data_IF_113377356427
#
_entry.id   IF_113377356427
#
_cell.length_a   1.000
_cell.length_b   1.000
_cell.length_c   1.000
_cell.angle_alpha   90.00
_cell.angle_beta   90.00
_cell.angle_gamma   90.00
#
_symmetry.space_group_name_H-M   'P 1'
#
loop_
_entity.id
_entity.type
_entity.pdbx_description
1 polymer ?
#
# COMPACT_ATOMS: atom_id res chain seq x y z
N UNK A 1 30.29 31.59 -57.96
CA UNK A 1 29.62 30.31 -58.40
C UNK A 1 29.72 29.01 -58.09
N UNK A 2 29.23 28.84 -56.94
CA UNK A 2 29.50 27.13 -56.08
C UNK A 2 30.45 26.75 -55.66
N UNK A 3 30.68 26.77 -54.55
CA UNK A 3 31.49 26.23 -53.40
C UNK A 3 30.05 25.19 -52.87
N UNK A 4 29.66 24.00 -53.23
CA UNK A 4 28.83 22.93 -53.01
C UNK A 4 29.69 21.93 -52.09
N UNK A 5 29.77 22.07 -50.85
CA UNK A 5 30.39 21.19 -49.50
C UNK A 5 29.67 20.12 -49.94
N UNK A 6 30.78 19.26 -50.49
CA UNK A 6 30.17 17.26 -50.03
C UNK A 6 30.39 16.93 -48.85
N UNK A 7 28.92 17.01 -48.43
CA UNK A 7 28.82 15.77 -47.28
C UNK A 7 28.38 14.56 -47.69
N UNK A 8 29.05 13.22 -46.78
CA UNK A 8 28.81 12.20 -46.96
C UNK A 8 27.64 11.81 -46.35
N UNK A 9 26.99 10.98 -47.08
CA UNK A 9 25.45 9.98 -46.57
C UNK A 9 25.68 8.93 -45.68
N UNK A 10 25.51 9.26 -44.65
CA UNK A 10 25.59 7.89 -43.44
C UNK A 10 24.18 7.20 -44.14
N UNK A 11 24.70 6.46 -45.00
CA UNK A 11 23.70 5.22 -45.16
C UNK A 11 23.89 4.52 -44.01
N UNK A 12 23.08 4.45 -42.94
CA UNK A 12 22.90 3.42 -41.70
C UNK A 12 22.55 2.47 -42.50
N UNK A 13 23.12 1.19 -42.35
CA UNK A 13 23.28 -0.19 -42.44
C UNK A 13 21.87 -0.43 -41.90
N UNK A 14 21.08 -0.90 -43.50
CA UNK A 14 19.47 -1.88 -43.27
C UNK A 14 19.61 -3.53 -42.29
N UNK A 15 21.09 -3.26 -41.83
CA UNK A 15 21.12 -4.99 -40.82
C UNK A 15 20.79 -3.72 -39.33
N UNK A 16 21.36 -3.06 -39.08
CA UNK A 16 21.25 -2.45 -37.63
C UNK A 16 19.42 -2.22 -37.20
N UNK A 17 18.64 -1.90 -38.57
CA UNK A 17 17.29 -1.83 -38.22
C UNK A 17 16.69 -3.67 -38.47
N UNK A 18 17.07 -4.18 -38.75
CA UNK A 18 17.07 -5.73 -38.93
C UNK A 18 17.55 -6.12 -37.72
N UNK A 19 18.25 -6.41 -36.81
CA UNK A 19 18.88 -6.51 -36.05
C UNK A 19 17.92 -5.32 -34.47
N UNK A 20 17.48 -4.83 -34.31
CA UNK A 20 16.63 -4.45 -33.75
C UNK A 20 15.11 -4.92 -34.27
N UNK A 21 14.34 -5.47 -34.92
CA UNK A 21 13.61 -6.40 -35.73
C UNK A 21 13.76 -8.09 -35.08
N UNK A 22 15.04 -8.36 -34.90
CA UNK A 22 15.35 -9.53 -34.64
C UNK A 22 15.06 -9.59 -33.02
N UNK A 23 14.67 -8.63 -31.77
CA UNK A 23 14.96 -9.28 -30.40
C UNK A 23 13.23 -10.19 -30.64
N UNK A 24 13.63 -11.11 -31.01
CA UNK A 24 12.71 -12.62 -30.85
C UNK A 24 12.13 -12.32 -29.09
N UNK A 25 11.18 -13.08 -28.73
CA UNK A 25 10.11 -12.98 -27.18
C UNK A 25 11.83 -12.76 -26.42
N UNK A 26 12.05 -11.56 -25.55
CA UNK A 26 13.38 -11.88 -24.65
C UNK A 26 13.30 -13.49 -23.96
N UNK A 27 14.32 -13.85 -23.74
CA UNK A 27 13.91 -15.18 -22.87
C UNK A 27 14.22 -14.56 -21.56
N UNK A 28 13.23 -14.03 -20.83
CA UNK A 28 13.22 -13.75 -19.33
C UNK A 28 12.58 -14.26 -18.67
N UNK A 29 13.70 -14.60 -17.87
CA UNK A 29 13.44 -15.63 -16.76
C UNK A 29 12.55 -15.31 -15.67
N UNK A 30 11.90 -13.71 -15.85
CA UNK A 30 11.08 -12.96 -15.00
C UNK A 30 9.94 -13.60 -14.12
N UNK A 31 9.38 -14.69 -14.60
CA UNK A 31 8.56 -15.51 -14.18
C UNK A 31 9.16 -16.04 -12.68
N UNK A 32 10.24 -16.61 -13.12
CA UNK A 32 10.97 -17.17 -11.61
C UNK A 32 10.82 -16.15 -10.50
N UNK A 33 11.70 -15.20 -11.02
CA UNK A 33 11.86 -14.14 -10.04
C UNK A 33 11.03 -13.91 -9.46
N UNK A 34 9.88 -12.97 -10.46
CA UNK A 34 8.49 -12.66 -9.48
C UNK A 34 7.61 -13.86 -8.63
N UNK A 35 7.67 -15.11 -8.81
CA UNK A 35 7.00 -16.07 -8.56
C UNK A 35 7.88 -16.40 -6.95
N UNK A 36 9.03 -16.28 -7.13
CA UNK A 36 10.15 -16.43 -5.64
C UNK A 36 9.48 -15.40 -4.89
N UNK A 37 9.78 -14.34 -5.51
CA UNK A 37 9.09 -12.82 -4.77
C UNK A 37 8.00 -12.98 -3.87
N UNK A 38 6.88 -13.24 -5.07
CA UNK A 38 5.63 -13.88 -4.65
C UNK A 38 5.03 -14.79 -3.48
N UNK A 39 6.26 -15.81 -3.67
CA UNK A 39 6.32 -17.24 -2.82
C UNK A 39 6.69 -16.43 -1.78
N UNK A 40 7.99 -16.38 -1.42
CA UNK A 40 8.05 -15.65 -0.05
C UNK A 40 7.25 -14.46 0.56
N UNK A 41 7.24 -13.90 -0.19
CA UNK A 41 5.61 -12.71 0.78
C UNK A 41 4.63 -13.33 0.78
N UNK A 42 3.97 -14.60 0.30
CA UNK A 42 3.30 -14.91 0.69
C UNK A 42 3.27 -15.67 1.84
N UNK A 43 4.61 -16.29 1.70
CA UNK A 43 4.60 -16.91 3.12
C UNK A 43 4.63 -16.00 4.44
N UNK A 44 5.35 -14.64 4.31
CA UNK A 44 5.11 -14.02 5.30
C UNK A 44 3.83 -13.32 5.55
N UNK A 45 3.36 -13.37 4.66
CA UNK A 45 1.64 -12.68 4.58
C UNK A 45 1.06 -13.89 5.60
N UNK A 46 0.85 -15.31 5.33
CA UNK A 46 0.47 -16.26 6.04
C UNK A 46 1.04 -16.37 7.29
N UNK A 47 2.29 -16.18 7.66
CA UNK A 47 3.13 -16.71 8.84
C UNK A 47 2.54 -15.47 9.97
N UNK A 48 2.56 -13.91 9.47
CA UNK A 48 1.68 -12.49 9.98
C UNK A 48 0.36 -12.82 10.25
N UNK A 49 -0.57 -13.46 9.15
CA UNK A 49 -1.56 -13.48 9.67
C UNK A 49 -2.03 -14.79 10.61
N UNK A 50 -1.34 -15.74 10.59
CA UNK A 50 -1.54 -17.22 11.80
C UNK A 50 -1.37 -16.35 13.04
N UNK A 51 0.15 -15.80 13.16
CA UNK A 51 0.45 -15.60 14.39
C UNK A 51 -0.43 -14.30 14.84
N UNK A 52 -0.49 -13.73 14.19
CA UNK A 52 -1.94 -12.69 14.72
C UNK A 52 -3.37 -13.45 14.75
N UNK A 53 -4.06 -14.05 14.25
CA UNK A 53 -5.26 -14.51 14.62
C UNK A 53 -4.85 -15.32 16.22
N UNK A 54 -4.05 -16.17 16.03
CA UNK A 54 -3.62 -16.78 16.84
C UNK A 54 -2.89 -15.85 18.65
N UNK A 55 -2.45 -15.03 18.12
CA UNK A 55 -2.12 -13.95 19.30
C UNK A 55 -3.02 -13.10 20.08
N UNK A 56 -2.27 -12.21 20.86
CA UNK A 56 -3.30 -11.35 21.71
C UNK A 56 -3.97 -10.01 21.20
N UNK A 57 -3.49 -9.54 19.67
CA UNK A 57 -3.45 -8.28 19.10
C UNK A 57 -5.38 -8.58 18.43
N UNK A 58 -5.37 -10.24 18.20
CA UNK A 58 -6.69 -10.23 17.68
C UNK A 58 -7.99 -10.29 18.31
N UNK A 59 -8.13 -8.92 18.81
CA UNK A 59 -9.62 -8.60 19.53
C UNK A 59 -9.80 -7.31 18.72
N UNK A 60 -10.87 -6.98 19.12
CA UNK A 60 -11.80 -5.49 18.97
C UNK A 60 -11.11 -4.60 19.83
N UNK A 61 -10.91 -3.57 18.91
CA UNK A 61 -10.18 -2.04 19.10
C UNK A 61 -11.32 -2.06 19.81
N UNK A 62 -11.88 -1.09 20.79
CA UNK A 62 -12.45 -0.25 21.39
C UNK A 62 -12.83 1.50 20.99
N UNK A 63 -13.68 2.02 19.62
CA UNK A 63 -13.61 3.38 19.46
C UNK A 63 -14.12 4.76 20.61
N UNK A 64 -13.85 3.88 21.89
CA UNK A 64 -13.91 5.40 23.17
C UNK A 64 -15.38 5.75 23.27
N UNK A 65 -15.06 6.16 24.33
CA UNK A 65 -16.60 6.84 25.35
C UNK A 65 -17.47 7.91 24.06
N UNK A 66 -16.53 8.44 22.70
CA UNK A 66 -17.11 9.38 21.71
C UNK A 66 -17.85 8.61 20.72
N UNK A 67 -18.85 9.35 20.16
CA UNK A 67 -20.03 8.20 19.19
C UNK A 67 -19.46 9.07 18.08
N UNK A 68 -18.97 8.58 16.78
CA UNK A 68 -19.41 9.28 15.66
C UNK A 68 -20.21 9.64 15.38
N UNK A 69 -20.89 11.29 14.62
CA UNK A 69 -21.77 11.65 14.78
C UNK A 69 -22.03 11.07 13.22
N UNK A 70 -23.97 11.41 13.15
CA UNK A 70 -24.31 10.91 12.16
C UNK A 70 -24.48 10.56 10.80
N UNK A 71 -23.54 11.94 10.43
CA UNK A 71 -23.15 12.06 8.95
C UNK A 71 -21.94 11.11 8.45
N UNK A 72 -21.30 10.62 9.89
CA UNK A 72 -20.13 10.11 9.47
C UNK A 72 -20.68 8.29 9.46
N UNK A 73 -21.44 7.85 10.25
CA UNK A 73 -22.03 6.65 10.29
C UNK A 73 -22.79 6.02 9.27
N UNK A 74 -23.68 6.84 8.56
CA UNK A 74 -24.36 6.87 7.20
C UNK A 74 -23.62 6.61 6.14
N UNK A 75 -22.46 7.06 5.66
CA UNK A 75 -21.84 6.93 4.87
C UNK A 75 -20.79 5.60 5.39
N UNK A 76 -19.99 5.92 6.27
CA UNK A 76 -19.33 4.30 7.29
C UNK A 76 -20.50 2.77 6.82
N UNK A 77 -21.59 2.33 7.33
CA UNK A 77 -22.39 1.62 6.94
C UNK A 77 -22.53 1.38 5.54
N UNK A 78 -22.95 2.18 5.22
CA UNK A 78 -23.07 2.18 3.72
C UNK A 78 -22.17 2.15 2.66
N UNK A 79 -20.90 2.34 2.84
CA UNK A 79 -19.52 1.65 2.25
C UNK A 79 -19.36 0.27 2.58
N UNK A 80 -19.66 0.12 4.12
CA UNK A 80 -19.37 -1.12 5.07
C UNK A 80 -20.36 -2.03 3.84
N UNK A 81 -21.99 -2.02 3.68
CA UNK A 81 -22.58 -3.20 2.88
C UNK A 81 -22.34 -3.07 1.65
N UNK A 82 -21.75 -2.02 0.75
CA UNK A 82 -21.54 -2.55 -0.46
C UNK A 82 -20.16 -3.30 -0.66
N UNK A 83 -19.15 -3.10 0.07
CA UNK A 83 -18.06 -4.08 0.56
C UNK A 83 -18.07 -5.11 0.56
N UNK A 84 -19.20 -5.81 1.53
CA UNK A 84 -19.55 -7.15 2.19
C UNK A 84 -20.50 -7.08 0.92
N UNK A 85 -21.52 -6.83 0.55
CA UNK A 85 -22.53 -7.43 -0.63
C UNK A 85 -21.33 -7.55 -2.19
N UNK A 86 -20.79 -6.41 -1.72
CA UNK A 86 -19.93 -6.36 -3.43
C UNK A 86 -18.67 -7.32 -3.52
N UNK A 87 -18.51 -8.11 -2.42
CA UNK A 87 -17.51 -8.66 -2.51
C UNK A 87 -17.82 -10.51 -3.15
N UNK A 88 -18.82 -10.75 -2.71
CA UNK A 88 -19.27 -12.06 -3.12
C UNK A 88 -20.06 -12.36 -4.81
N UNK A 89 -20.18 -11.11 -5.12
CA UNK A 89 -20.64 -10.13 -6.26
C UNK A 89 -19.20 -10.64 -6.99
N UNK A 90 -18.44 -9.63 -6.85
CA UNK A 90 -16.75 -10.09 -7.29
C UNK A 90 -16.13 -11.20 -7.29
N UNK A 91 -16.15 -12.03 -6.28
CA UNK A 91 -15.71 -13.59 -6.31
C UNK A 91 -16.91 -14.12 -7.31
N UNK A 92 -17.99 -13.58 -7.64
CA UNK A 92 -18.55 -14.33 -8.78
C UNK A 92 -18.74 -14.14 -9.97
N UNK A 93 -18.13 -12.78 -10.41
CA UNK A 93 -17.87 -12.22 -11.64
C UNK A 93 -16.37 -13.23 -12.36
N UNK A 94 -15.26 -12.69 -11.27
CA UNK A 94 -14.04 -12.90 -11.58
C UNK A 94 -13.50 -13.74 -11.32
N UNK A 95 -14.33 -14.84 -10.35
CA UNK A 95 -13.63 -16.74 -10.03
C UNK A 95 -14.51 -16.90 -10.58
N UNK A 96 -15.75 -17.59 -10.09
CA UNK A 96 -16.44 -18.49 -10.42
C UNK A 96 -16.97 -18.59 -11.62
N UNK A 97 -17.13 -17.35 -11.97
CA UNK A 97 -18.48 -17.53 -13.35
C UNK A 97 -16.99 -17.57 -14.65
N UNK A 98 -15.99 -17.47 -14.61
CA UNK A 98 -14.97 -17.87 -15.41
C UNK A 98 -14.15 -19.13 -15.41
N UNK A 99 -13.90 -19.63 -13.87
CA UNK A 99 -13.91 -20.85 -14.01
C UNK A 99 -15.16 -22.06 -14.53
N UNK A 100 -16.39 -21.65 -14.14
CA UNK A 100 -17.59 -22.32 -14.71
C UNK A 100 -17.35 -22.50 -16.57
N UNK A 101 -17.30 -21.25 -16.92
CA UNK A 101 -17.35 -21.12 -18.19
C UNK A 101 -15.86 -21.59 -19.18
N UNK A 102 -14.62 -21.10 -18.47
CA UNK A 102 -13.55 -21.32 -19.69
C UNK A 102 -12.29 -22.11 -18.40
N UNK A 103 -13.15 -22.93 -17.61
CA UNK A 103 -12.14 -24.13 -16.83
C UNK A 103 -10.90 -23.38 -16.28
N UNK A 104 -10.69 -21.72 -16.32
CA UNK A 104 -8.93 -20.89 -16.34
C UNK A 104 -9.34 -19.72 -15.09
N UNK A 105 -8.50 -19.43 -14.61
CA UNK A 105 -8.70 -18.25 -13.41
C UNK A 105 -8.64 -17.60 -14.79
N UNK A 106 -9.15 -16.07 -14.80
CA UNK A 106 -8.36 -15.09 -15.63
C UNK A 106 -7.42 -14.27 -14.96
N UNK A 107 -7.09 -13.19 -15.35
CA UNK A 107 -6.04 -12.40 -14.71
C UNK A 107 -6.10 -11.51 -14.23
N UNK A 108 -7.56 -11.16 -14.53
CA UNK A 108 -8.79 -10.10 -13.25
C UNK A 108 -8.85 -11.32 -12.19
N UNK A 109 -9.24 -12.61 -12.14
CA UNK A 109 -9.28 -13.47 -11.37
C UNK A 109 -8.13 -13.49 -10.07
N UNK A 110 -6.71 -13.30 -10.99
CA UNK A 110 -5.65 -13.41 -10.22
C UNK A 110 -4.81 -12.37 -9.38
N UNK A 111 -5.41 -10.66 -10.10
CA UNK A 111 -5.52 -9.61 -9.68
C UNK A 111 -6.64 -9.82 -8.11
N UNK A 112 -7.87 -9.69 -8.33
CA UNK A 112 -8.22 -9.88 -7.39
C UNK A 112 -7.85 -10.52 -5.90
N UNK A 113 -7.49 -11.38 -6.10
CA UNK A 113 -6.87 -11.91 -5.09
C UNK A 113 -5.72 -11.41 -4.47
N UNK A 114 -4.57 -11.48 -5.62
CA UNK A 114 -2.95 -10.72 -5.14
C UNK A 114 -3.35 -9.72 -4.59
N UNK A 115 -4.28 -8.56 -4.92
CA UNK A 115 -4.91 -7.04 -4.16
C UNK A 115 -5.62 -7.54 -3.28
N UNK A 116 -6.32 -8.49 -2.46
CA UNK A 116 -6.45 -8.68 -1.01
C UNK A 116 -5.96 -9.16 -0.70
N UNK A 117 -4.55 -10.15 -1.07
CA UNK A 117 -3.67 -10.10 -0.16
C UNK A 117 -2.77 -9.34 -0.07
N UNK A 118 -2.89 -8.29 -0.82
CA UNK A 118 -1.48 -7.05 -0.87
C UNK A 118 -1.82 -5.78 0.64
N UNK A 119 -3.26 -6.20 1.10
CA UNK A 119 -3.72 -5.72 1.98
C UNK A 119 -2.99 -6.34 3.47
N UNK A 120 -2.21 -6.97 3.23
CA UNK A 120 -0.92 -7.47 4.14
C UNK A 120 -0.25 -6.10 4.48
N UNK A 121 0.07 -5.34 3.90
CA UNK A 121 0.99 -4.32 3.93
C UNK A 121 0.87 -2.70 4.16
N UNK A 122 -1.03 -3.05 4.33
CA UNK A 122 -1.40 -2.01 5.04
C UNK A 122 -0.60 -1.32 6.31
N UNK A 123 -0.58 -1.85 7.36
CA UNK A 123 -0.31 -1.66 8.85
C UNK A 123 1.26 -1.20 8.42
N UNK A 124 2.17 -1.50 7.16
CA UNK A 124 3.70 -0.78 7.36
C UNK A 124 3.40 0.62 7.31
N UNK A 125 2.56 1.54 6.83
CA UNK A 125 2.68 2.74 6.81
C UNK A 125 2.32 3.52 8.22
N UNK A 126 2.46 2.43 9.34
CA UNK A 126 3.08 2.89 10.84
C UNK A 126 3.85 2.48 11.34
N UNK A 127 5.00 1.72 10.48
CA UNK A 127 6.31 1.23 11.09
C UNK A 127 7.00 1.87 11.89
N UNK A 128 6.99 3.04 12.31
CA UNK A 128 8.46 3.90 12.50
C UNK A 128 6.58 4.79 13.87
N UNK A 129 5.85 5.15 13.70
CA UNK A 129 5.12 6.53 14.46
C UNK A 129 3.42 5.24 13.44
N UNK A 130 2.51 5.90 14.20
CA UNK A 130 0.96 6.35 13.92
C UNK A 130 0.82 7.20 12.60
N UNK A 131 1.00 7.30 11.51
CA UNK A 131 0.81 7.83 10.43
C UNK A 131 -0.74 8.19 9.77
N UNK A 132 -1.61 6.82 9.72
CA UNK A 132 -2.73 6.71 9.10
C UNK A 132 -3.24 5.93 10.57
N UNK A 133 -4.66 6.16 10.89
CA UNK A 133 -5.27 4.99 11.66
C UNK A 133 -6.93 5.16 11.10
N UNK A 134 -7.35 3.94 10.89
CA UNK A 134 -9.25 3.90 10.97
C UNK A 134 -9.85 4.25 12.01
N UNK A 135 -11.17 4.39 11.35
CA UNK A 135 -12.47 4.59 12.57
C UNK A 135 -12.27 3.33 13.39
N UNK A 136 -12.10 3.38 14.60
CA UNK A 136 -12.49 2.10 15.52
C UNK A 136 -14.22 1.65 15.59
N UNK A 137 -14.91 2.89 14.97
CA UNK A 137 -16.33 2.41 15.20
C UNK A 137 -17.07 1.27 14.59
N UNK A 138 -16.64 1.06 13.16
CA UNK A 138 -16.82 -0.14 12.43
C UNK A 138 -16.47 -1.64 13.06
N UNK A 139 -17.09 -2.19 12.41
CA UNK A 139 -16.62 -4.19 12.77
C UNK A 139 -14.89 -3.86 12.55
N UNK A 140 -14.40 -3.84 13.52
CA UNK A 140 -12.46 -4.05 13.41
C UNK A 140 -12.02 -5.68 14.70
N UNK A 141 -10.57 -5.48 14.11
CA UNK A 141 -9.94 -6.24 15.11
C UNK A 141 -8.66 -5.39 15.46
N UNK A 142 -7.45 -5.73 16.32
CA UNK A 142 -6.13 -4.83 16.73
C UNK A 142 -5.05 -5.22 15.21
N UNK A 143 -4.03 -4.67 14.72
CA UNK A 143 -3.09 -4.85 13.45
C UNK A 143 -2.61 -6.15 13.67
N UNK A 144 -2.00 -6.67 12.80
CA UNK A 144 -0.54 -7.65 12.73
C UNK A 144 0.52 -6.64 12.90
N UNK A 145 0.62 -5.86 12.52
CA UNK A 145 1.52 -4.59 12.67
C UNK A 145 2.88 -5.29 13.49
N UNK A 146 2.68 -5.55 15.30
CA UNK A 146 3.91 -6.21 15.65
C UNK A 146 4.51 -7.03 15.54
N UNK A 147 4.15 -8.08 14.54
CA UNK A 147 4.83 -8.99 14.38
C UNK A 147 5.37 -8.67 13.03
N UNK A 148 5.35 -7.81 12.27
CA UNK A 148 6.17 -7.55 11.26
C UNK A 148 7.67 -7.22 11.71
N UNK A 149 8.52 -8.13 10.71
CA UNK A 149 10.45 -7.98 11.08
C UNK A 149 10.56 -6.41 11.17
N UNK A 150 11.06 -5.99 12.43
CA UNK A 150 12.23 -5.02 12.76
C UNK A 150 11.09 -3.83 13.42
N UNK A 151 9.45 -3.74 13.42
CA UNK A 151 8.30 -2.94 14.07
C UNK A 151 8.85 -2.35 14.99
N UNK A 152 8.89 -0.78 14.77
CA UNK A 152 9.43 -0.16 15.48
C UNK A 152 7.95 1.27 16.65
N UNK A 153 6.97 1.28 15.71
CA UNK A 153 6.10 2.09 16.64
C UNK A 153 5.60 1.14 17.52
N UNK A 154 5.14 1.49 18.57
CA UNK A 154 4.29 1.40 19.56
C UNK A 154 2.91 0.09 19.35
N UNK A 155 2.29 -0.57 20.12
CA UNK A 155 1.38 -1.10 19.98
C UNK A 155 1.05 -2.27 21.40
N UNK A 156 0.13 -1.96 21.40
CA UNK A 156 -0.95 -2.88 23.00
C UNK A 156 -2.26 -3.62 22.34
N UNK A 157 -1.96 -4.47 22.73
CA UNK A 157 -3.04 -5.08 22.73
C UNK A 157 -4.73 -4.62 22.80
N UNK A 158 -5.44 -4.33 21.98
CA UNK A 158 -6.92 -3.36 22.15
C UNK A 158 -6.42 -1.85 21.49
N UNK A 159 -5.66 -1.78 21.65
CA UNK A 159 -5.21 -0.28 21.63
C UNK A 159 -3.52 -0.40 20.38
N UNK A 160 -3.98 -0.91 19.40
CA UNK A 160 -3.58 -0.92 18.25
C UNK A 160 -4.38 0.25 17.31
N UNK A 161 -4.14 0.79 16.06
CA UNK A 161 -4.19 1.04 15.13
C UNK A 161 -5.77 -0.22 14.95
N UNK A 162 -6.79 0.33 14.51
CA UNK A 162 -8.11 -0.68 14.36
C UNK A 162 -7.88 -1.65 12.44
N UNK A 163 -8.00 -2.47 12.51
CA UNK A 163 -8.00 -3.44 10.86
C UNK A 163 -9.75 -3.72 10.91
N UNK A 164 -10.15 -2.58 10.29
CA UNK A 164 -11.65 -2.69 9.81
C UNK A 164 -12.18 -4.46 8.55
N UNK A 165 -11.54 -5.62 8.79
CA UNK A 165 -10.70 -6.78 7.62
C UNK A 165 -12.05 -6.64 6.95
N UNK A 166 -13.32 -6.66 7.23
CA UNK A 166 -14.66 -7.10 6.50
C UNK A 166 -14.94 -5.77 5.23
N UNK A 167 -14.19 -4.75 5.69
CA UNK A 167 -14.03 -3.42 4.46
C UNK A 167 -12.80 -2.82 4.05
N UNK A 168 -11.58 -3.37 4.53
CA UNK A 168 -10.32 -3.59 4.25
C UNK A 168 -10.33 -4.74 2.86
N UNK A 169 -10.41 -5.68 3.12
CA UNK A 169 -10.01 -6.88 2.20
C UNK A 169 -10.55 -6.49 1.41
N UNK A 170 -12.05 -6.24 0.79
CA UNK A 170 -12.87 -6.47 -0.07
C UNK A 170 -12.26 -4.79 -0.94
N UNK A 171 -12.38 -3.51 -0.29
CA UNK A 171 -12.00 -2.44 -0.96
C UNK A 171 -10.54 -2.58 -1.71
N UNK A 172 -9.46 -3.43 -0.78
CA UNK A 172 -8.21 -3.91 -1.55
C UNK A 172 -8.25 -4.70 -2.66
N UNK A 173 -9.50 -5.59 -2.35
CA UNK A 173 -9.51 -6.46 -3.40
C UNK A 173 -10.29 -6.03 -4.84
N UNK A 174 -11.64 -5.77 -5.02
CA UNK A 174 -12.50 -5.18 -5.91
C UNK A 174 -11.99 -3.70 -6.06
N UNK A 175 -12.05 -3.42 -5.09
CA UNK A 175 -12.14 -1.73 -5.22
C UNK A 175 -10.84 -0.87 -5.99
N UNK A 176 -9.57 -1.36 -5.40
CA UNK A 176 -8.89 -1.55 -6.44
C UNK A 176 -8.34 -2.04 -7.55
N UNK A 177 -9.18 -3.13 -7.87
CA UNK A 177 -9.20 -4.06 -9.15
C UNK A 177 -9.95 -2.99 -9.79
N UNK A 178 -11.72 -2.70 -9.76
CA UNK A 178 -12.28 -2.04 -10.61
C UNK A 178 -11.51 -0.62 -10.55
N UNK A 179 -10.84 -0.25 -10.08
CA UNK A 179 -10.17 1.22 -10.28
C UNK A 179 -9.21 0.89 -11.40
N UNK A 180 -8.47 -0.04 -11.30
CA UNK A 180 -7.35 -0.42 -12.17
C UNK A 180 -8.45 -0.79 -13.93
N UNK A 181 -9.76 -1.50 -13.41
CA UNK A 181 -10.11 -1.80 -15.04
C UNK A 181 -10.14 -0.23 -15.95
N UNK A 182 -10.82 0.67 -14.31
CA UNK A 182 -11.26 1.63 -14.82
C UNK A 182 -9.87 2.88 -15.77
N UNK A 183 -9.10 2.82 -15.12
CA UNK A 183 -8.10 3.09 -15.27
C UNK A 183 -7.02 2.88 -16.92
N UNK A 184 -7.17 1.13 -17.01
CA UNK A 184 -6.65 0.45 -18.53
C UNK A 184 -8.00 1.23 -19.35
N UNK A 185 -9.53 1.29 -19.33
CA UNK A 185 -9.75 1.60 -19.64
C UNK A 185 -9.65 3.14 -20.30
N UNK A 186 -9.14 4.16 -19.62
CA UNK A 186 -9.41 5.38 -20.08
C UNK A 186 -7.88 5.48 -20.31
N UNK A 187 -6.64 4.68 -20.18
CA UNK A 187 -5.82 4.65 -21.10
C UNK A 187 -6.12 3.97 -22.52
N UNK A 188 -6.65 3.35 -23.08
CA UNK A 188 -7.51 2.90 -24.14
C UNK A 188 -7.92 3.89 -24.67
N UNK A 189 -8.76 4.71 -24.17
CA UNK A 189 -9.73 5.70 -24.46
C UNK A 189 -8.50 7.10 -25.65
N UNK A 190 -7.58 7.22 -24.36
CA UNK A 190 -6.09 8.13 -24.40
C UNK A 190 -5.49 7.76 -25.95
N UNK A 191 -5.15 6.74 -26.10
CA UNK A 191 -4.45 5.67 -26.75
C UNK A 191 -5.15 5.96 -28.68
N UNK A 192 -6.49 5.92 -28.25
CA UNK A 192 -7.62 5.78 -29.30
C UNK A 192 -7.65 7.24 -30.02
N UNK A 193 -7.47 8.33 -28.94
CA UNK A 193 -7.52 9.48 -29.07
C UNK A 193 -6.67 10.04 -29.96
N UNK A 194 -5.12 9.56 -29.38
CA UNK A 194 -3.98 9.96 -29.50
C UNK A 194 -2.60 8.67 -30.02
N UNK A 195 -2.98 8.13 -31.00
CA UNK A 195 -2.34 7.18 -31.23
C UNK A 195 -1.10 7.02 -31.13
N UNK A 196 -0.25 8.53 -31.43
CA UNK A 196 0.93 8.39 -31.33
C UNK A 196 1.89 8.96 -29.85
N UNK A 197 0.75 8.77 -28.28
CA UNK A 197 1.40 8.96 -27.26
C UNK A 197 2.49 8.08 -27.19
N UNK A 198 3.31 8.75 -26.43
CA UNK A 198 4.38 7.29 -25.87
C UNK A 198 3.91 6.72 -24.87
N UNK A 199 4.67 5.86 -24.61
CA UNK A 199 4.08 4.82 -23.37
C UNK A 199 4.41 5.81 -22.02
N UNK A 200 5.20 6.29 -22.11
CA UNK A 200 6.07 7.19 -21.01
C UNK A 200 4.92 8.32 -20.79
N UNK A 201 4.68 8.43 -21.64
CA UNK A 201 3.41 10.03 -21.95
C UNK A 201 2.22 9.42 -21.35
N UNK A 202 2.01 8.47 -21.79
CA UNK A 202 0.84 7.58 -21.17
C UNK A 202 0.66 7.25 -19.89
N UNK A 203 1.14 6.56 -19.46
CA UNK A 203 1.63 6.62 -17.78
C UNK A 203 1.45 7.81 -16.59
N UNK A 204 2.14 8.69 -17.41
CA UNK A 204 2.49 10.06 -16.96
C UNK A 204 1.29 10.80 -16.49
N UNK A 205 0.15 10.63 -17.61
CA UNK A 205 -1.13 10.96 -17.58
C UNK A 205 -2.14 10.33 -17.33
N UNK A 206 -1.95 8.85 -16.76
CA UNK A 206 -2.74 7.88 -16.46
C UNK A 206 -1.99 8.48 -14.87
N UNK A 207 -0.77 8.30 -14.39
CA UNK A 207 -0.57 9.36 -12.96
C UNK A 207 -1.10 10.16 -12.94
N UNK A 208 -0.95 11.59 -13.39
CA UNK A 208 -1.71 12.62 -12.76
C UNK A 208 -3.19 12.61 -12.70
N UNK A 209 -4.09 11.83 -13.74
CA UNK A 209 -5.49 11.47 -13.38
C UNK A 209 -5.52 10.35 -11.82
N UNK A 210 -4.52 9.68 -11.74
CA UNK A 210 -5.05 8.90 -10.46
C UNK A 210 -4.98 10.00 -9.45
N UNK A 211 -4.34 10.67 -9.26
CA UNK A 211 -3.78 11.67 -8.02
C UNK A 211 -5.02 12.42 -7.88
N UNK A 212 -5.50 12.48 -8.89
CA UNK A 212 -6.69 13.67 -9.11
C UNK A 212 -8.04 13.34 -8.27
N UNK A 213 -8.10 11.88 -9.08
CA UNK A 213 -9.11 10.99 -8.62
C UNK A 213 -8.73 10.74 -7.03
N UNK A 214 -7.84 10.60 -6.64
CA UNK A 214 -7.33 9.79 -5.66
C UNK A 214 -7.87 11.60 -4.30
N UNK A 215 -7.60 12.40 -4.61
CA UNK A 215 -7.59 13.93 -4.34
C UNK A 215 -9.47 13.65 -3.89
N UNK A 216 -9.96 13.53 -5.18
CA UNK A 216 -11.95 13.75 -5.08
C UNK A 216 -12.45 12.47 -4.27
N UNK A 217 -11.97 11.31 -4.36
CA UNK A 217 -12.57 10.54 -3.72
C UNK A 217 -11.85 10.15 -1.90
N UNK A 218 -10.79 10.56 -2.30
CA UNK A 218 -10.18 10.87 -0.42
C UNK A 218 -10.31 12.08 0.49
N UNK A 219 -9.91 12.84 0.08
CA UNK A 219 -9.83 13.93 0.61
C UNK A 219 -11.25 14.80 0.66
N UNK A 220 -11.69 14.75 -0.78
CA UNK A 220 -12.96 15.41 -0.20
C UNK A 220 -14.52 14.94 -0.11
N UNK A 221 -13.77 13.14 0.05
CA UNK A 221 -15.17 12.41 0.78
C UNK A 221 -14.71 11.46 1.79
N UNK A 222 -13.84 10.19 1.30
CA UNK A 222 -13.54 9.53 2.26
C UNK A 222 -12.90 10.17 4.15
N UNK A 223 -11.93 11.16 3.48
CA UNK A 223 -11.86 12.19 4.87
C UNK A 223 -12.50 12.76 5.70
N UNK A 224 -13.49 13.14 5.22
CA UNK A 224 -14.85 14.88 5.56
C UNK A 224 -16.10 13.27 6.30
N UNK A 225 -16.29 12.03 5.57
CA UNK A 225 -17.12 11.31 6.28
C UNK A 225 -16.09 10.33 7.48
N UNK A 226 -15.21 10.42 7.70
CA UNK A 226 -14.15 9.57 8.69
C UNK A 226 -14.16 8.32 8.49
N UNK A 227 -13.44 7.83 7.59
CA UNK A 227 -13.18 6.74 7.35
C UNK A 227 -11.99 6.43 7.87
N UNK A 228 -11.20 7.05 7.41
CA UNK A 228 -9.59 7.27 8.60
C UNK A 228 -9.61 8.07 8.51
N UNK A 229 -7.89 8.73 9.49
CA UNK A 229 -7.28 9.82 9.66
C UNK A 229 -6.15 9.98 9.32
N UNK A 230 -5.43 10.62 8.98
CA UNK A 230 -3.65 11.03 9.08
C UNK A 230 -3.08 12.06 10.21
N UNK A 231 -3.26 11.25 11.50
CA UNK A 231 -2.96 11.86 12.42
C UNK A 231 -1.34 12.69 12.35
N UNK A 232 -0.34 11.95 12.30
CA UNK A 232 1.37 11.77 11.14
C UNK A 232 1.38 12.69 10.55
N UNK A 233 0.60 13.09 9.79
CA UNK A 233 0.87 14.13 8.83
C UNK A 233 1.77 15.39 8.43
N UNK A 234 2.70 15.48 7.03
CA UNK A 234 2.93 16.84 7.08
C UNK A 234 2.17 17.71 7.09
N UNK A 235 1.79 18.54 8.07
CA UNK A 235 1.00 19.73 8.09
C UNK A 235 1.11 20.75 6.87
N UNK A 236 2.55 21.35 6.71
CA UNK A 236 2.61 22.13 5.95
C UNK A 236 2.80 21.49 4.35
N UNK A 237 2.44 19.99 3.91
CA UNK A 237 2.07 19.77 2.79
C UNK A 237 0.92 18.90 3.07
N UNK A 238 -0.02 19.61 3.04
CA UNK A 238 -1.64 18.88 3.52
C UNK A 238 -2.75 19.46 3.54
N UNK A 239 -3.82 19.41 2.79
CA UNK A 239 -4.67 20.20 2.61
C UNK A 239 -5.52 19.56 3.97
N UNK A 240 -6.35 21.30 4.82
CA UNK A 240 -6.75 20.93 5.92
C UNK A 240 -5.82 20.53 6.84
N UNK A 241 -5.28 21.07 6.72
CA UNK A 241 -4.18 20.75 7.79
C UNK A 241 -4.49 21.09 9.37
N UNK A 242 -4.17 20.41 10.02
CA UNK A 242 -4.49 20.21 11.96
C UNK A 242 -6.31 19.29 12.25
N UNK A 243 -7.13 19.11 11.03
CA UNK A 243 -8.11 18.59 10.95
C UNK A 243 -8.14 17.56 10.88
N UNK A 244 -9.10 16.66 11.63
CA UNK A 244 -9.12 14.91 11.38
C UNK A 244 -9.30 14.66 9.72
N UNK A 245 -9.44 15.37 8.64
CA UNK A 245 -9.85 15.58 7.56
C UNK A 245 -8.36 16.20 6.90
N UNK A 246 -7.78 15.91 7.15
CA UNK A 246 -6.61 16.89 6.61
C UNK A 246 -5.80 15.15 5.76
N UNK A 247 -5.45 15.74 4.53
CA UNK A 247 -5.19 15.14 3.14
C UNK A 247 -3.39 15.36 2.97
N UNK A 248 -2.74 14.58 3.37
CA UNK A 248 -1.45 14.62 2.41
C UNK A 248 -1.19 14.45 1.68
N UNK A 249 -1.10 15.92 0.67
CA UNK A 249 -0.74 15.74 -0.84
C UNK A 249 -0.14 14.31 -1.05
N UNK A 250 0.60 14.69 -0.25
CA UNK A 250 2.08 13.06 -1.15
C UNK A 250 1.68 11.45 -0.65
N UNK A 251 0.18 11.79 -0.14
CA UNK A 251 -0.71 10.40 -0.23
C UNK A 251 -1.18 10.12 -1.45
N UNK A 252 -1.34 11.28 -2.65
CA UNK A 252 -1.87 11.13 -3.57
C UNK A 252 -0.80 11.13 -4.42
N UNK A 253 0.31 11.42 -4.28
CA UNK A 253 1.39 11.07 -5.03
C UNK A 253 1.89 9.21 -4.90
N UNK A 254 1.80 8.99 -3.97
CA UNK A 254 2.42 7.31 -3.76
C UNK A 254 0.98 6.79 -4.06
N UNK A 255 -0.60 6.57 -3.40
CA UNK A 255 -1.72 6.16 -4.24
C UNK A 255 -1.55 6.16 -5.28
N UNK A 256 -1.38 7.38 -6.50
CA UNK A 256 -1.33 7.50 -7.83
C UNK A 256 -0.38 6.28 -8.43
N UNK A 257 0.58 6.62 -7.35
CA UNK A 257 1.94 5.87 -7.71
C UNK A 257 1.65 4.63 -8.06
N UNK A 258 0.86 4.05 -6.91
CA UNK A 258 0.60 2.17 -7.09
C UNK A 258 -0.25 2.11 -8.10
N UNK A 259 -1.57 3.22 -8.20
CA UNK A 259 -2.74 2.87 -9.06
C UNK A 259 -2.32 3.05 -10.85
N UNK A 260 -1.15 3.72 -11.27
CA UNK A 260 -0.61 3.55 -12.02
C UNK A 260 0.13 2.74 -12.48
N UNK A 261 1.03 2.06 -11.50
CA UNK A 261 1.44 1.11 -11.98
C UNK A 261 1.11 -0.42 -12.09
N UNK A 262 -0.13 -0.79 -11.43
CA UNK A 262 -1.18 -1.30 -11.33
C UNK A 262 -1.79 -1.45 -12.45
N UNK A 263 -2.27 -0.38 -13.29
CA UNK A 263 -2.88 -0.22 -14.04
C UNK A 263 -1.58 -0.25 -15.25
N UNK A 264 -0.54 -0.15 -15.48
CA UNK A 264 0.60 -0.74 -16.24
C UNK A 264 0.81 -2.30 -16.58
N UNK A 265 0.70 -2.92 -15.37
CA UNK A 265 0.50 -4.68 -15.16
C UNK A 265 -0.49 -5.19 -15.86
N UNK A 266 -1.43 -4.22 -15.64
CA UNK A 266 -2.95 -4.91 -16.22
C UNK A 266 -2.62 -4.36 -17.87
N UNK A 267 -2.55 -3.28 -18.11
CA UNK A 267 -2.21 -3.31 -19.49
C UNK A 267 -1.66 -3.25 -20.89
N UNK A 268 -0.24 -3.13 -20.20
CA UNK A 268 0.26 -4.01 -20.93
C UNK A 268 1.03 -5.46 -21.10
N UNK A 269 -0.02 -6.15 -22.03
CA UNK A 269 0.02 -7.41 -21.94
C UNK A 269 0.47 -7.69 -23.34
N UNK A 270 1.10 -8.63 -23.43
CA UNK A 270 1.55 -9.41 -24.66
C UNK A 270 0.52 -10.29 -25.40
N UNK A 271 0.79 -10.93 -26.70
CA UNK A 271 -0.35 -11.13 -27.40
C UNK A 271 -0.82 -12.61 -26.61
N UNK A 272 -0.44 -13.09 -25.61
CA UNK A 272 -1.29 -13.97 -25.28
C UNK A 272 -2.21 -13.93 -23.67
N UNK A 273 -1.88 -12.21 -23.68
CA UNK A 273 -2.32 -11.64 -22.43
C UNK A 273 -1.61 -12.16 -21.36
N UNK A 274 -0.41 -12.44 -21.26
CA UNK A 274 0.70 -12.11 -19.91
C UNK A 274 0.96 -11.27 -19.43
N UNK A 275 0.96 -10.52 -18.40
CA UNK A 275 1.82 -9.36 -18.12
C UNK A 275 3.17 -9.28 -17.83
N UNK A 276 4.03 -8.81 -17.77
CA UNK A 276 5.61 -8.02 -17.91
C UNK A 276 6.51 -9.65 -16.71
N UNK A 277 5.07 -9.39 -15.53
CA UNK A 277 6.22 -10.36 -14.64
C UNK A 277 5.76 -12.44 -14.82
N UNK A 278 5.23 -12.39 -15.55
CA UNK A 278 5.21 -13.84 -16.11
C UNK A 278 5.44 -13.83 -17.23
N UNK A 279 6.13 -13.24 -18.08
CA UNK A 279 6.79 -13.27 -18.98
C UNK A 279 7.67 -14.51 -19.38
N UNK A 280 7.25 -15.36 -20.36
CA UNK A 280 7.80 -16.46 -20.55
C UNK A 280 7.68 -17.26 -19.68
N UNK A 281 6.59 -17.92 -19.21
CA UNK A 281 5.64 -18.57 -18.55
C UNK A 281 5.16 -19.69 -19.39
N UNK A 282 5.34 -19.45 -20.45
CA UNK A 282 4.90 -20.94 -21.41
C UNK A 282 6.31 -21.84 -21.42
N UNK A 283 7.46 -21.71 -21.14
CA UNK A 283 8.17 -22.69 -20.85
C UNK A 283 8.40 -23.60 -19.77
N UNK A 284 7.57 -23.47 -18.60
CA UNK A 284 7.39 -23.87 -17.58
C UNK A 284 6.74 -25.44 -18.02
N UNK A 285 6.99 -26.34 -17.97
CA UNK A 285 6.92 -27.74 -17.95
C UNK A 285 5.96 -28.14 -16.67
N UNK A 286 5.14 -28.48 -16.45
CA UNK A 286 3.64 -29.08 -15.90
C UNK A 286 2.37 -28.87 -15.63
N UNK A 287 1.72 -29.40 -15.28
CA UNK A 287 0.53 -29.45 -15.26
C UNK A 287 -0.15 -28.30 -15.16
N UNK A 288 -1.78 -27.76 -16.07
CA UNK A 288 -1.96 -26.90 -15.70
C UNK A 288 -1.97 -26.37 -14.46
N UNK A 289 -2.63 -26.82 -13.04
CA UNK A 289 -2.46 -26.50 -12.17
C UNK A 289 -1.36 -25.65 -11.60
N UNK A 290 0.00 -26.09 -11.65
CA UNK A 290 1.23 -25.34 -11.53
C UNK A 290 1.64 -24.25 -12.44
N UNK A 291 1.01 -24.08 -13.38
CA UNK A 291 1.46 -23.24 -14.33
C UNK A 291 0.49 -21.98 -13.80
N UNK A 292 -0.98 -21.80 -13.91
CA UNK A 292 -1.23 -21.23 -12.96
C UNK A 292 -1.07 -21.04 -11.72
N UNK A 293 -0.56 -22.09 -10.93
CA UNK A 293 0.04 -21.28 -9.62
C UNK A 293 1.10 -20.57 -9.23
N UNK A 294 1.74 -20.86 -10.00
CA UNK A 294 3.54 -20.12 -10.28
C UNK A 294 2.79 -18.31 -11.13
N UNK A 295 1.64 -18.76 -12.17
CA UNK A 295 1.48 -17.30 -12.58
C UNK A 295 1.25 -16.76 -11.96
N UNK A 296 -0.04 -16.89 -11.23
CA UNK A 296 -0.80 -16.31 -9.71
C UNK A 296 0.09 -15.83 -8.45
N UNK A 297 1.66 -16.27 -8.32
CA UNK A 297 2.59 -16.21 -7.55
C UNK A 297 3.50 -14.84 -7.97
N UNK A 298 3.64 -14.85 -9.34
CA UNK A 298 4.47 -13.64 -10.10
C UNK A 298 3.30 -12.38 -10.17
N UNK A 299 2.08 -12.83 -10.63
CA UNK A 299 1.47 -11.58 -10.45
C UNK A 299 1.21 -11.27 -8.89
N UNK A 300 0.79 -11.92 -8.03
CA UNK A 300 1.12 -11.28 -6.29
C UNK A 300 2.52 -10.82 -6.21
N UNK A 301 3.35 -11.20 -6.73
CA UNK A 301 5.01 -11.20 -6.11
C UNK A 301 4.65 -9.31 -7.00
N UNK A 302 4.39 -9.58 -8.17
CA UNK A 302 4.63 -7.80 -8.95
C UNK A 302 3.59 -7.18 -8.41
N UNK A 303 2.16 -7.22 -7.83
CA UNK A 303 1.39 -6.50 -7.41
C UNK A 303 1.91 -6.00 -5.86
N UNK A 304 2.16 -6.94 -5.16
CA UNK A 304 3.15 -6.74 -4.07
C UNK A 304 4.22 -6.00 -3.60
N UNK A 305 5.32 -5.58 -4.80
CA UNK A 305 6.26 -4.85 -5.23
C UNK A 305 5.43 -3.63 -5.69
N UNK A 306 4.66 -3.40 -6.98
CA UNK A 306 4.14 -2.21 -6.73
C UNK A 306 3.74 -1.36 -5.64
N UNK A 307 2.85 -1.70 -4.47
CA UNK A 307 2.49 -1.68 -3.09
C UNK A 307 3.86 -1.19 -2.46
N UNK A 308 4.41 -1.60 -2.07
CA UNK A 308 5.65 -2.11 -1.66
C UNK A 308 6.47 -0.84 -1.46
N UNK A 309 7.08 -0.45 -3.16
CA UNK A 309 7.62 0.54 -3.81
C UNK A 309 7.29 1.53 -3.49
N UNK A 310 6.32 1.61 -4.17
CA UNK A 310 5.56 3.28 -4.41
C UNK A 310 4.61 4.06 -3.35
N UNK A 311 4.12 3.22 -2.26
CA UNK A 311 3.77 3.52 -1.00
C UNK A 311 4.24 3.22 0.18
N UNK A 312 4.81 2.15 0.74
CA UNK A 312 5.60 1.48 1.71
C UNK A 312 6.73 2.03 2.41
N UNK A 313 7.76 2.71 1.27
CA UNK A 313 8.95 2.93 1.18
C UNK A 313 8.81 4.31 1.07
N UNK A 314 8.21 4.75 0.39
CA UNK A 314 7.87 6.60 0.62
C UNK A 314 7.20 7.05 1.98
N UNK A 315 6.12 5.83 2.23
CA UNK A 315 5.50 6.78 3.32
C UNK A 315 6.27 5.90 4.27
N UNK A 316 6.95 5.64 4.83
CA UNK A 316 7.61 4.90 5.54
C UNK A 316 8.42 6.27 6.70
N UNK A 317 8.92 6.29 5.36
CA UNK A 317 10.34 7.68 4.96
C UNK A 317 9.42 9.12 5.77
N UNK A 318 8.61 9.06 5.30
CA UNK A 318 7.69 10.48 5.75
C UNK A 318 7.22 10.16 6.71
N UNK A 319 7.06 9.50 7.34
CA UNK A 319 6.15 8.79 8.70
C UNK A 319 7.17 9.49 10.10
N UNK A 320 8.37 8.90 9.66
CA UNK A 320 9.52 10.01 10.84
C UNK A 320 9.50 11.17 10.59
N UNK A 321 9.13 11.60 9.71
CA UNK A 321 8.99 13.72 9.32
C UNK A 321 7.56 14.00 9.97
N UNK A 322 6.95 13.09 10.63
CA UNK A 322 5.31 13.59 11.18
C UNK A 322 5.27 15.08 12.36
N UNK A 323 4.34 15.60 12.08
CA UNK A 323 4.03 16.77 12.62
C UNK A 323 3.67 16.32 13.90
N UNK A 324 3.27 17.46 14.82
CA UNK A 324 2.61 16.82 16.04
C UNK A 324 0.53 16.33 15.36
N UNK A 325 0.45 15.36 16.16
CA UNK A 325 -1.01 15.25 15.87
C UNK A 325 -1.86 16.12 16.37
N UNK A 326 -2.65 16.30 15.25
CA UNK A 326 -3.78 17.35 15.43
C UNK A 326 -4.99 17.06 16.29
N UNK A 327 -5.02 18.19 17.53
CA UNK A 327 -5.97 18.30 18.49
C UNK A 327 -7.45 17.84 18.07
N UNK A 328 -7.79 17.74 17.10
CA UNK A 328 -8.76 17.21 16.50
C UNK A 328 -9.53 16.04 16.32
N UNK A 329 -8.14 15.38 15.92
CA UNK A 329 -8.12 13.89 16.05
C UNK A 329 -8.20 13.00 17.06
N UNK A 330 -7.48 14.63 18.15
CA UNK A 330 -6.57 13.51 19.40
C UNK A 330 -8.44 13.24 20.61
N UNK A 331 -9.10 14.67 20.54
CA UNK A 331 -10.22 14.47 20.69
C UNK A 331 -11.31 13.49 20.65
N UNK A 332 -11.55 13.21 19.24
CA UNK A 332 -12.37 11.64 18.75
C UNK A 332 -11.98 10.30 19.35
N UNK A 333 -12.21 9.69 20.04
CA UNK A 333 -11.31 8.76 20.77
C UNK A 333 -12.24 7.56 19.45
N UNK A 334 -12.83 7.34 18.25
CA UNK A 334 -13.08 6.48 17.35
C UNK A 334 -11.90 6.81 16.32
N UNK A 335 -10.72 7.99 16.24
CA UNK A 335 -9.57 8.06 15.80
C UNK A 335 -8.66 7.68 16.32
N UNK A 336 -8.48 7.78 17.72
CA UNK A 336 -7.52 7.65 18.76
C UNK A 336 -7.97 6.73 19.93
N UNK A 337 -8.08 4.92 19.21
CA UNK A 337 -8.45 4.34 20.32
C UNK A 337 -7.76 3.77 21.50
N UNK A 338 -6.95 5.00 22.26
CA UNK A 338 -6.30 4.51 23.51
C UNK A 338 -4.73 4.23 23.11
N UNK A 339 -4.24 4.67 21.77
CA UNK A 339 -3.36 4.30 21.69
C UNK A 339 -2.26 5.62 21.78
N UNK A 340 -2.51 6.48 22.15
CA UNK A 340 -1.77 7.65 23.44
C UNK A 340 -2.79 8.63 23.48
N UNK A 341 -2.11 9.91 24.17
CA UNK A 341 -2.60 10.50 24.71
C UNK A 341 -4.34 10.23 25.87
N UNK A 342 -5.18 11.25 25.95
CA UNK A 342 -6.24 10.42 27.34
C UNK A 342 -6.18 9.54 27.76
N UNK A 343 -6.20 8.83 28.81
CA UNK A 343 -6.17 7.64 29.20
C UNK A 343 -5.25 6.65 29.08
N UNK A 344 -4.13 7.34 28.40
CA UNK A 344 -3.11 6.59 28.43
C UNK A 344 -1.67 7.21 29.35
N UNK A 345 -0.78 6.84 29.67
CA UNK A 345 0.12 7.63 29.85
C UNK A 345 1.64 7.65 29.36
N UNK A 346 1.16 7.66 28.10
CA UNK A 346 2.34 8.21 26.65
C UNK A 346 1.15 9.48 25.56
N UNK A 347 2.34 10.33 25.67
CA UNK A 347 1.57 11.22 25.05
C UNK A 347 1.33 10.94 23.97
N UNK A 348 0.54 11.60 22.70
CA UNK A 348 0.44 11.68 21.33
C UNK A 348 1.99 12.05 20.56
N UNK A 349 2.59 11.47 19.30
CA UNK A 349 3.35 11.68 18.89
C UNK A 349 3.53 13.28 18.48
N UNK A 350 4.72 13.84 19.22
CA UNK A 350 5.19 15.60 19.07
C UNK A 350 6.44 15.45 18.47
N UNK A 351 6.82 16.47 17.37
CA UNK A 351 8.52 17.00 17.33
C UNK A 351 9.19 17.40 18.48
N UNK A 352 8.17 17.94 19.72
CA UNK A 352 9.01 18.33 21.18
C UNK A 352 9.61 17.35 21.64
N UNK A 353 8.82 15.56 21.47
CA UNK A 353 9.09 14.71 22.33
C UNK A 353 10.28 13.65 20.94
N UNK A 354 11.40 13.14 22.06
CA UNK A 354 11.87 11.85 20.78
C UNK A 354 11.26 10.82 20.64
N UNK A 355 11.26 10.32 19.48
CA UNK A 355 10.22 9.59 18.98
C UNK A 355 10.53 8.31 19.47
N UNK A 356 9.82 7.56 20.32
CA UNK A 356 9.58 6.48 21.09
C UNK A 356 9.40 4.82 20.11
N UNK A 357 10.17 4.15 20.49
CA UNK A 357 10.34 2.87 19.78
C UNK A 357 9.83 1.53 20.80
N UNK A 358 8.78 0.62 20.13
CA UNK A 358 8.85 -0.52 20.83
C UNK A 358 9.58 -0.81 22.10
N UNK A 359 11.19 -0.44 22.33
CA UNK A 359 11.88 -1.03 23.00
C UNK A 359 12.89 -0.01 23.80
N UNK A 360 12.51 1.36 23.46
CA UNK A 360 13.00 2.38 24.68
C UNK A 360 11.79 2.67 25.58
N UNK A 361 13.10 3.48 26.23
CA UNK A 361 11.53 4.63 27.32
C UNK A 361 11.21 5.51 26.76
N UNK A 362 9.88 6.62 27.19
CA UNK A 362 9.40 7.28 26.65
C UNK A 362 9.16 8.62 27.85
N UNK A 363 8.69 9.36 27.38
CA UNK A 363 8.54 10.64 28.07
C UNK A 363 7.34 10.89 28.87
N UNK A 364 6.51 10.43 29.70
CA UNK A 364 5.18 10.88 30.12
C UNK A 364 4.83 12.14 30.13
N UNK A 365 3.54 11.80 30.27
CA UNK A 365 2.49 13.49 30.42
C UNK A 365 3.11 14.21 31.81
N UNK A 366 3.91 13.62 32.54
CA UNK A 366 4.36 14.56 33.54
C UNK A 366 5.90 15.06 33.12
N UNK A 367 6.29 14.75 32.29
CA UNK A 367 7.88 14.98 31.82
C UNK A 367 8.65 13.91 31.95
N UNK A 368 8.62 12.68 32.61
CA UNK A 368 9.70 11.92 33.42
C UNK A 368 9.88 10.60 32.65
N UNK A 369 10.53 10.61 32.22
CA UNK A 369 11.55 9.38 31.59
C UNK A 369 10.90 8.03 31.89
N UNK A 370 9.84 6.86 31.30
CA UNK A 370 9.80 5.79 31.91
C UNK A 370 10.35 4.72 30.98
N UNK A 371 11.50 3.76 32.11
CA UNK A 371 11.59 2.71 31.30
C UNK A 371 10.89 1.62 31.36
N UNK A 372 11.56 0.99 29.96
CA UNK A 372 10.96 -0.53 30.46
C UNK A 372 11.41 -1.40 31.37
N UNK A 373 10.39 -2.31 32.01
CA UNK A 373 10.59 -3.26 32.90
C UNK A 373 11.49 -3.63 33.12
N UNK A 374 12.94 -4.13 34.17
CA UNK A 374 13.42 -4.38 34.29
C UNK A 374 14.84 -3.55 33.57
N UNK A 375 15.11 -2.83 33.11
CA UNK A 375 15.91 -1.73 31.92
C UNK A 375 16.49 -0.30 33.06
N UNK A 376 17.49 -0.32 33.09
CA UNK A 376 18.10 0.33 33.57
C UNK A 376 18.80 1.57 32.37
N UNK A 377 18.85 3.13 33.18
CA UNK A 377 19.60 3.85 32.54
C UNK A 377 21.05 3.20 32.40
N UNK A 378 21.99 3.15 31.09
CA UNK A 378 23.38 3.00 30.50
C UNK A 378 24.13 3.33 31.55
N UNK A 379 25.30 2.44 32.61
CA UNK A 379 26.11 3.78 33.26
C UNK A 379 27.08 4.08 31.66
N UNK A 380 28.14 5.00 32.71
CA UNK A 380 28.90 5.81 31.96
C UNK A 380 30.08 4.87 31.56
N UNK A 381 30.41 4.71 30.29
CA UNK A 381 31.64 3.89 29.72
C UNK A 381 32.76 4.64 29.61
N UNK A 382 33.90 4.80 31.14
CA UNK A 382 35.09 5.31 30.61
C UNK A 382 35.88 5.15 29.66
N UNK A 383 36.55 6.80 28.78
CA UNK A 383 37.34 6.32 27.89
C UNK A 383 38.69 6.44 28.13
N UNK A 384 38.98 5.13 27.97
CA UNK A 384 40.44 4.72 27.94
C UNK A 384 41.49 5.56 27.41
N UNK A 385 42.03 6.08 28.78
CA UNK A 385 43.12 6.79 28.58
C UNK A 385 44.24 5.62 28.25
N UNK A 386 45.52 5.84 27.44
CA UNK A 386 46.51 4.99 27.45
C UNK A 386 47.30 5.26 28.68
N UNK A 387 48.45 3.81 28.56
CA UNK A 387 48.87 2.80 28.62
C UNK A 387 48.34 1.69 28.58
N UNK A 388 47.63 0.43 27.48
CA UNK A 388 47.61 -0.49 28.27
C UNK A 388 49.05 -1.23 28.07
N UNK A 389 49.47 -2.21 28.80
CA UNK A 389 50.75 -2.93 28.73
C UNK A 389 50.77 -4.24 27.98
#
# INVERSE_FOLDING_TARGET
MSDLSRKPVVTESVSDIADLEKQGPSSSNAFKIWATVGGLVLVLTLYLFIRWVTGPYFEPVSGGPTEPPMYMKIPLIANAVVLWVGLPVALWLFIIRPWLRERRITLDGMLLVSMALMMFQDPMLNYYSTWCTYNAWLFNRGSWAPYIPGWVAHEEPGHTVPEPLLTNIPGYAYGVLLITIVGCALMRKIKNRWPGISTLRLILVTYGIAIVFDFVMEALVMLPIGFYSYPGAIQSLSFNAGTYYQWPIYEGFMWGGVQAALCCLRFFTDDRGHTVVERGIDRLRGGFVKQQFVRFLAIFGGVSACFFLFYNVPATWLGMHGDAWPEDVQKRSYFNPGICGEGTDRPCPNPDLPLPTNRSGYVNHEGQLVLPEGVTLPPVVPILQGEQP
#
